data_IF_068977812635
#
_entry.id   IF_068977812635
#
_cell.length_a   1.000
_cell.length_b   1.000
_cell.length_c   1.000
_cell.angle_alpha   90.00
_cell.angle_beta   90.00
_cell.angle_gamma   90.00
#
_symmetry.space_group_name_H-M   'P 1'
#
loop_
_entity.id
_entity.type
_entity.pdbx_description
1 polymer ?
#
# COMPACT_ATOMS: atom_id res chain seq x y z
N UNK A 1 -14.33 -17.02 3.15
CA UNK A 1 -12.98 -16.74 3.76
C UNK A 1 -13.19 -15.97 5.35
N UNK A 2 -11.98 -16.20 5.25
CA UNK A 2 -11.37 -15.65 6.80
C UNK A 2 -11.09 -14.08 6.74
N UNK A 3 -11.83 -13.53 7.29
CA UNK A 3 -11.17 -12.23 8.13
C UNK A 3 -10.59 -11.86 9.42
N UNK A 4 -8.41 -11.62 8.73
CA UNK A 4 -8.32 -11.45 9.95
C UNK A 4 -7.70 -10.31 10.13
N UNK A 5 -7.62 -10.23 11.63
CA UNK A 5 -7.05 -8.63 12.10
C UNK A 5 -5.87 -8.46 13.00
N UNK A 6 -4.88 -7.81 12.21
CA UNK A 6 -3.63 -7.46 13.08
C UNK A 6 -3.44 -6.43 13.59
N UNK A 7 -3.20 -6.04 14.93
CA UNK A 7 -3.11 -4.84 16.23
C UNK A 7 -2.27 -4.26 15.72
N UNK A 8 -2.07 -3.11 16.51
CA UNK A 8 -0.80 -2.14 16.26
C UNK A 8 0.39 -2.86 16.23
N UNK A 9 0.43 -3.86 17.70
CA UNK A 9 1.72 -4.72 18.04
C UNK A 9 1.92 -5.88 17.14
N UNK A 10 1.36 -6.25 16.33
CA UNK A 10 1.65 -7.17 15.39
C UNK A 10 1.96 -7.05 14.14
N UNK A 11 2.14 -5.43 14.44
CA UNK A 11 3.10 -4.43 13.06
C UNK A 11 4.51 -4.03 13.18
N UNK A 12 5.44 -4.33 12.52
CA UNK A 12 6.72 -4.00 12.86
C UNK A 12 6.51 -2.35 12.75
N UNK A 13 7.58 -1.81 13.58
CA UNK A 13 8.11 -0.06 13.31
C UNK A 13 9.70 -0.07 12.94
N UNK A 14 9.97 0.95 12.22
CA UNK A 14 10.35 1.42 11.91
C UNK A 14 11.06 3.20 12.16
N UNK A 15 12.49 3.25 11.80
CA UNK A 15 11.95 4.88 12.32
C UNK A 15 13.76 5.18 11.30
N UNK A 16 13.50 6.88 10.79
CA UNK A 16 14.63 7.25 10.36
C UNK A 16 15.11 8.63 10.27
N UNK A 17 16.74 9.25 9.84
CA UNK A 17 16.33 10.58 10.06
C UNK A 17 16.37 10.71 11.55
N UNK A 18 17.29 9.90 12.58
CA UNK A 18 17.42 10.02 13.96
C UNK A 18 15.87 10.70 14.86
N UNK A 19 15.10 9.81 14.26
CA UNK A 19 13.53 9.35 14.67
C UNK A 19 13.09 10.72 14.36
N UNK A 20 12.98 11.00 13.30
CA UNK A 20 12.43 12.10 12.54
C UNK A 20 10.91 11.39 11.95
N UNK A 21 11.54 10.91 10.77
CA UNK A 21 10.45 9.76 10.55
C UNK A 21 10.20 8.51 10.92
N UNK A 22 9.10 7.85 11.44
CA UNK A 22 8.75 6.51 12.13
C UNK A 22 8.06 6.34 11.14
N UNK A 23 7.77 5.25 11.25
CA UNK A 23 7.12 3.82 10.43
C UNK A 23 5.94 3.18 11.34
N UNK A 24 4.80 2.45 10.95
CA UNK A 24 4.22 1.49 11.19
C UNK A 24 4.46 0.28 9.98
N UNK A 25 4.32 -0.63 10.17
CA UNK A 25 4.38 -1.69 8.68
C UNK A 25 3.50 -2.73 9.22
N UNK A 26 2.17 -2.20 8.77
CA UNK A 26 0.97 -3.74 8.30
C UNK A 26 2.12 -4.81 7.73
N UNK A 27 2.49 -4.95 6.33
CA UNK A 27 3.52 -5.69 6.06
C UNK A 27 4.85 -4.96 6.07
N UNK A 28 5.73 -5.93 6.85
CA UNK A 28 7.19 -5.22 6.92
C UNK A 28 8.43 -6.50 6.25
N UNK A 29 9.49 -6.16 5.71
CA UNK A 29 10.33 -7.50 5.72
C UNK A 29 10.55 -8.38 6.60
N UNK A 30 10.93 -9.40 6.41
CA UNK A 30 11.43 -10.71 7.41
C UNK A 30 12.24 -10.51 8.42
N UNK A 31 11.83 -10.66 9.18
CA UNK A 31 12.87 -10.73 10.46
C UNK A 31 12.34 -8.84 11.18
N UNK A 32 11.50 -8.28 10.60
CA UNK A 32 10.88 -7.21 11.24
C UNK A 32 10.35 -7.20 12.13
N UNK A 33 9.82 -8.39 12.47
CA UNK A 33 8.62 -8.23 13.20
C UNK A 33 6.91 -8.04 12.98
N UNK A 34 7.09 -7.62 11.56
CA UNK A 34 5.47 -7.94 11.25
C UNK A 34 4.45 -9.16 11.32
N UNK A 35 3.70 -9.73 11.44
CA UNK A 35 3.04 -10.79 11.83
C UNK A 35 2.65 -10.94 10.18
N UNK A 36 2.59 -9.99 9.29
CA UNK A 36 2.64 -10.44 8.27
C UNK A 36 3.49 -10.23 7.41
N UNK A 37 4.21 -10.46 6.46
CA UNK A 37 5.80 -10.53 5.59
C UNK A 37 4.69 -9.97 4.10
N UNK A 38 4.05 -10.81 3.39
CA UNK A 38 3.26 -10.50 2.18
C UNK A 38 1.89 -10.99 2.31
N UNK A 39 1.44 -10.27 1.15
CA UNK A 39 -0.16 -10.46 0.93
C UNK A 39 -0.58 -10.81 -0.98
N UNK A 40 -0.07 -11.87 -1.72
CA UNK A 40 0.21 -12.12 -3.31
C UNK A 40 1.37 -11.22 -3.48
N UNK A 41 0.88 -10.07 -4.70
CA UNK A 41 2.02 -9.35 -4.90
C UNK A 41 2.70 -8.41 -4.24
N UNK A 42 1.67 -8.60 -3.16
CA UNK A 42 2.23 -6.35 -2.03
C UNK A 42 2.94 -7.33 -0.83
N UNK A 43 4.52 -6.86 -0.69
CA UNK A 43 5.66 -7.26 -0.11
C UNK A 43 6.01 -6.57 0.75
N UNK A 44 5.46 -5.08 0.84
CA UNK A 44 6.02 -4.33 1.56
C UNK A 44 4.89 -2.97 2.03
N UNK A 45 4.30 -2.53 2.96
CA UNK A 45 3.31 -1.78 3.36
C UNK A 45 3.79 -1.47 4.71
N UNK A 46 4.18 0.38 4.38
CA UNK A 46 4.59 0.99 5.68
C UNK A 46 3.95 2.29 6.27
N UNK A 47 3.45 3.01 7.22
CA UNK A 47 2.78 3.84 6.72
C UNK A 47 4.23 5.09 7.54
N UNK A 48 4.36 6.07 6.99
CA UNK A 48 5.32 6.81 7.69
C UNK A 48 4.86 8.17 7.73
N UNK A 49 5.52 8.91 9.26
CA UNK A 49 5.04 10.02 9.46
C UNK A 49 6.30 10.82 10.04
N UNK A 50 6.03 12.37 9.82
CA UNK A 50 7.46 13.05 10.19
C UNK A 50 6.35 14.12 11.66
N UNK A 51 7.47 14.83 11.76
CA UNK A 51 6.89 16.08 13.15
C UNK A 51 7.52 16.97 12.60
N UNK A 52 8.53 17.25 11.69
CA UNK A 52 9.67 18.27 11.58
C UNK A 52 10.02 17.65 10.11
N UNK A 53 10.51 18.42 9.10
CA UNK A 53 11.32 17.93 8.28
C UNK A 53 12.14 16.92 7.92
N UNK A 54 11.86 16.13 6.94
CA UNK A 54 13.04 14.89 7.60
C UNK A 54 13.68 14.72 6.14
N UNK A 55 14.47 13.41 6.08
CA UNK A 55 15.09 13.11 4.64
C UNK A 55 15.74 11.79 4.19
N UNK A 56 15.27 11.04 3.38
CA UNK A 56 16.27 10.04 3.44
C UNK A 56 17.32 10.38 2.28
N UNK A 57 18.75 9.75 2.57
CA UNK A 57 19.86 9.98 1.79
C UNK A 57 19.42 9.03 0.26
N UNK A 58 20.32 9.19 -0.39
CA UNK A 58 20.14 8.38 -2.00
C UNK A 58 20.36 6.76 -1.62
N UNK A 59 19.73 6.19 -2.47
CA UNK A 59 19.54 4.83 -1.95
C UNK A 59 19.05 3.85 -2.84
N UNK A 60 19.73 2.75 -2.59
CA UNK A 60 19.03 2.30 -4.94
C UNK A 60 17.98 0.87 -4.18
N UNK A 61 17.29 0.55 -5.30
CA UNK A 61 16.14 -0.33 -5.63
C UNK A 61 16.46 -1.09 -6.92
N UNK A 62 16.30 -2.08 -7.00
CA UNK A 62 15.99 -2.59 -8.47
C UNK A 62 14.91 -3.86 -8.24
N UNK A 63 14.05 -4.33 -9.42
CA UNK A 63 12.92 -4.79 -9.67
C UNK A 63 11.45 -4.72 -9.27
N UNK A 64 11.15 -4.26 -8.06
CA UNK A 64 10.26 -3.87 -7.65
C UNK A 64 9.16 -2.73 -8.15
N UNK A 65 8.31 -2.37 -7.72
CA UNK A 65 7.39 -1.14 -8.18
C UNK A 65 6.93 -0.54 -6.71
N UNK A 66 7.13 0.47 -6.56
CA UNK A 66 7.12 1.54 -5.30
C UNK A 66 6.04 2.59 -5.65
N UNK A 67 5.60 2.63 -4.41
CA UNK A 67 4.71 3.88 -4.15
C UNK A 67 5.04 4.40 -3.33
N UNK A 68 4.71 5.89 -3.15
CA UNK A 68 4.55 6.99 -2.60
C UNK A 68 3.34 7.45 -2.45
N UNK A 69 2.12 6.93 -1.74
CA UNK A 69 0.85 8.02 -1.24
C UNK A 69 0.70 8.62 -0.50
N UNK A 70 0.71 10.01 -0.37
CA UNK A 70 0.35 11.25 0.67
C UNK A 70 -0.83 10.46 0.82
N UNK A 71 -1.13 11.40 2.76
CA UNK A 71 -2.44 11.65 3.13
C UNK A 71 -2.35 12.80 3.32
N UNK A 72 -1.26 13.64 3.87
CA UNK A 72 -0.89 14.99 4.71
C UNK A 72 0.43 15.24 4.63
N UNK A 73 0.80 16.59 3.98
CA UNK A 73 2.59 17.36 3.79
C UNK A 73 2.28 17.09 2.93
N UNK A 74 3.81 16.75 2.24
CA UNK A 74 4.42 17.16 0.62
C UNK A 74 5.89 16.34 1.20
N UNK A 75 6.19 15.46 -0.15
CA UNK A 75 7.07 14.91 -0.23
C UNK A 75 8.12 15.07 -1.49
N UNK A 76 9.49 15.23 -1.54
CA UNK A 76 10.13 15.53 -2.91
C UNK A 76 10.92 14.81 -2.90
N UNK A 77 10.94 14.25 -4.03
CA UNK A 77 11.45 13.01 -4.72
C UNK A 77 13.17 13.55 -5.47
N UNK A 78 14.23 12.68 -5.70
CA UNK A 78 14.76 13.04 -6.40
C UNK A 78 15.72 11.66 -6.86
N UNK A 79 16.02 11.62 -8.10
CA UNK A 79 16.67 9.88 -8.39
C UNK A 79 17.78 10.24 -9.64
N UNK A 80 18.35 9.31 -10.31
CA UNK A 80 19.37 9.45 -10.81
C UNK A 80 18.86 8.80 -12.07
N UNK A 81 17.89 9.28 -12.87
CA UNK A 81 16.92 9.15 -13.94
C UNK A 81 17.29 10.61 -14.57
N UNK A 82 17.03 11.52 -13.01
CA UNK A 82 17.48 13.08 -13.16
C UNK A 82 15.88 13.85 -12.93
N UNK A 83 14.96 12.74 -12.24
CA UNK A 83 14.02 13.03 -12.01
C UNK A 83 13.93 14.17 -10.73
N UNK A 84 13.33 15.36 -10.30
CA UNK A 84 13.29 15.93 -9.40
C UNK A 84 11.99 17.14 -9.25
N UNK A 85 10.89 16.35 -8.46
CA UNK A 85 10.05 16.17 -8.27
C UNK A 85 9.05 16.66 -6.80
N UNK A 86 7.81 16.95 -6.48
CA UNK A 86 6.96 17.25 -5.60
C UNK A 86 5.87 16.94 -5.40
N UNK A 87 5.30 15.93 -4.11
CA UNK A 87 3.94 15.49 -4.20
C UNK A 87 3.13 16.16 -3.25
N UNK A 88 1.99 16.62 -3.21
CA UNK A 88 0.87 16.83 -2.04
C UNK A 88 0.09 16.06 -1.38
N UNK A 89 -0.78 16.18 -0.62
CA UNK A 89 -1.79 15.69 0.09
C UNK A 89 -2.79 14.86 -1.16
N UNK A 90 -3.12 13.58 -0.60
CA UNK A 90 -3.55 12.92 -2.21
C UNK A 90 -2.82 12.70 -3.36
N UNK A 91 -2.04 13.30 -3.48
CA UNK A 91 -1.12 12.78 -4.55
C UNK A 91 -0.43 11.52 -4.44
N UNK A 92 0.63 10.88 -5.34
CA UNK A 92 1.14 9.56 -5.09
C UNK A 92 2.18 9.89 -6.14
N UNK A 93 3.99 9.45 -6.08
CA UNK A 93 4.74 8.54 -6.86
C UNK A 93 4.53 7.40 -7.13
N UNK A 94 5.40 6.96 -8.07
CA UNK A 94 5.48 5.28 -8.35
C UNK A 94 6.83 6.02 -9.20
N UNK A 95 7.42 4.72 -8.76
CA UNK A 95 8.82 4.28 -9.37
C UNK A 95 9.19 2.69 -10.17
N UNK A 96 8.96 2.43 -10.59
CA UNK A 96 9.31 0.99 -11.35
C UNK A 96 10.94 1.16 -11.55
N UNK A 97 11.25 0.51 -10.45
CA UNK A 97 12.89 0.54 -10.61
C UNK A 97 13.57 -0.42 -11.18
N UNK A 98 13.26 -1.82 -11.99
CA UNK A 98 13.69 -2.08 -13.34
C UNK A 98 15.23 -2.57 -13.15
N UNK A 99 16.21 -2.46 -13.94
CA UNK A 99 17.63 -2.84 -14.23
C UNK A 99 18.02 -2.13 -12.55
N UNK A 100 17.60 -0.69 -11.90
CA UNK A 100 18.15 -0.25 -10.54
C UNK A 100 18.10 1.25 -10.91
N UNK A 101 17.86 1.88 -9.82
CA UNK A 101 17.76 3.36 -9.42
C UNK A 101 17.93 3.28 -8.46
N UNK A 102 18.71 4.87 -7.85
CA UNK A 102 18.50 5.27 -6.76
C UNK A 102 18.03 6.61 -6.58
N UNK A 103 16.99 6.67 -5.53
CA UNK A 103 16.20 8.04 -5.13
C UNK A 103 16.59 8.27 -3.70
N UNK A 104 16.51 9.60 -3.52
CA UNK A 104 16.44 10.32 -1.90
C UNK A 104 15.04 11.05 -2.37
N UNK A 105 14.28 11.27 -0.41
CA UNK A 105 13.33 11.69 -0.48
C UNK A 105 13.55 12.72 0.74
N UNK A 106 12.70 14.09 0.38
CA UNK A 106 12.78 14.98 1.69
C UNK A 106 10.91 14.82 2.25
N UNK A 107 10.83 14.83 2.80
CA UNK A 107 9.77 15.02 4.25
C UNK A 107 9.04 16.31 4.18
N UNK A 108 8.14 17.04 4.21
CA UNK A 108 7.68 18.12 4.67
C UNK A 108 7.95 18.31 6.19
N UNK A 109 7.23 19.23 6.95
CA UNK A 109 6.58 18.86 8.54
C UNK A 109 5.27 18.46 8.45
N UNK A 110 5.05 17.70 8.96
CA UNK A 110 3.15 17.04 9.86
C UNK A 110 3.42 16.16 8.70
N UNK A 111 4.14 15.33 7.56
CA UNK A 111 3.65 15.01 6.92
C UNK A 111 3.08 13.28 6.82
N UNK A 112 2.60 12.86 6.26
CA UNK A 112 1.91 11.50 6.42
C UNK A 112 1.61 10.90 4.98
N UNK A 113 1.74 9.23 5.39
CA UNK A 113 1.60 8.79 3.76
C UNK A 113 2.49 7.05 4.15
N UNK A 114 1.97 6.17 3.04
CA UNK A 114 2.42 5.22 2.49
C UNK A 114 3.66 4.98 1.62
N UNK A 115 4.28 3.76 1.97
CA UNK A 115 5.73 3.16 1.22
C UNK A 115 4.64 1.83 0.83
N UNK A 116 4.06 1.23 -0.40
CA UNK A 116 3.56 0.35 -0.95
C UNK A 116 4.42 -0.05 -1.96
N UNK A 117 5.30 -1.50 -1.67
CA UNK A 117 5.57 -1.97 -2.51
C UNK A 117 5.26 -3.67 -3.40
N UNK A 118 4.89 -3.03 -4.67
CA UNK A 118 4.58 -4.33 -5.14
C UNK A 118 6.26 -5.30 -6.22
N UNK A 119 5.99 -6.58 -5.79
CA UNK A 119 6.83 -7.51 -6.90
C UNK A 119 5.99 -7.81 -7.88
N UNK A 120 6.85 -7.27 -9.18
CA UNK A 120 6.10 -8.26 -10.28
C UNK A 120 7.38 -9.06 -10.76
N UNK A 121 6.62 -9.58 -11.81
CA UNK A 121 7.79 -11.37 -12.34
C UNK A 121 8.99 -10.37 -12.28
N UNK A 122 9.92 -10.94 -11.50
CA UNK A 122 11.70 -10.74 -11.33
C UNK A 122 12.23 -11.07 -12.54
N UNK A 123 11.90 -12.31 -13.34
CA UNK A 123 12.53 -12.73 -14.85
C UNK A 123 12.46 -11.77 -16.20
N UNK A 124 11.59 -10.89 -15.96
CA UNK A 124 10.85 -9.22 -16.75
C UNK A 124 11.99 -7.98 -15.93
N UNK A 125 11.24 -7.53 -14.58
CA UNK A 125 11.47 -6.84 -14.19
C UNK A 125 13.17 -6.19 -13.85
N UNK A 126 14.24 -7.20 -13.96
CA UNK A 126 15.40 -7.29 -13.37
C UNK A 126 15.74 -6.53 -14.90
N UNK A 127 15.26 -6.66 -16.09
CA UNK A 127 16.03 -6.08 -17.27
C UNK A 127 14.94 -5.35 -17.67
N UNK A 128 14.21 -4.52 -17.36
CA UNK A 128 13.33 -3.44 -17.54
C UNK A 128 13.99 -2.21 -17.43
N UNK A 129 13.80 -0.82 -18.39
CA UNK A 129 14.20 0.14 -17.74
C UNK A 129 13.49 0.97 -16.94
N UNK A 130 14.10 1.66 -15.96
CA UNK A 130 13.21 1.97 -14.63
C UNK A 130 12.68 3.56 -15.14
N UNK A 131 11.57 3.20 -14.84
CA UNK A 131 10.94 4.90 -14.64
C UNK A 131 10.44 5.06 -13.74
N UNK A 132 9.64 6.63 -13.67
CA UNK A 132 9.03 7.42 -13.06
C UNK A 132 8.08 8.33 -12.91
N UNK A 133 6.69 8.50 -12.44
CA UNK A 133 5.54 9.19 -12.96
C UNK A 133 5.30 9.75 -10.99
N UNK A 134 4.82 11.00 -11.21
CA UNK A 134 3.81 11.84 -10.37
C UNK A 134 2.31 12.19 -10.12
N UNK A 135 1.45 11.83 -9.71
CA UNK A 135 -0.13 12.43 -9.97
C UNK A 135 -0.02 13.27 -8.85
N UNK A 136 -0.91 14.38 -9.18
CA UNK A 136 -1.94 14.77 -7.86
C UNK A 136 -3.33 14.52 -7.40
N UNK A 137 -3.82 15.11 -6.56
CA UNK A 137 -5.19 14.42 -5.38
C UNK A 137 -5.80 14.19 -7.17
N UNK A 138 -6.10 15.57 -7.56
CA UNK A 138 -7.18 16.04 -9.06
C UNK A 138 -6.86 14.44 -10.22
N UNK A 139 -5.95 14.03 -10.07
CA UNK A 139 -5.13 13.18 -11.39
C UNK A 139 -6.43 12.02 -11.09
N UNK A 140 -6.56 11.33 -9.91
CA UNK A 140 -7.70 10.49 -9.29
C UNK A 140 -8.37 10.36 -9.80
N UNK A 141 -9.55 9.18 -10.29
CA UNK A 141 -11.02 9.11 -10.37
C UNK A 141 -11.43 8.66 -8.94
N UNK A 142 -12.42 10.13 -8.95
CA UNK A 142 -13.76 10.00 -7.46
C UNK A 142 -15.30 9.59 -7.29
N UNK A 143 -15.20 8.30 -7.34
CA UNK A 143 -16.60 8.22 -7.37
C UNK A 143 -17.39 8.37 -6.20
N UNK A 144 -18.48 8.77 -5.78
CA UNK A 144 -19.69 9.14 -4.73
C UNK A 144 -20.62 7.68 -5.13
N UNK A 145 -20.35 7.06 -4.04
CA UNK A 145 -21.77 5.75 -3.94
C UNK A 145 -22.10 5.13 -2.72
N UNK A 146 -23.44 5.53 -2.20
CA UNK A 146 -24.27 5.84 -1.47
C UNK A 146 -23.24 6.87 -0.23
N UNK A 147 -23.34 7.68 -0.35
CA UNK A 147 -22.42 8.91 0.33
C UNK A 147 -21.05 8.50 0.96
N UNK A 148 -20.74 7.31 0.19
CA UNK A 148 -19.08 6.92 0.20
C UNK A 148 -18.21 7.25 -0.74
N UNK A 149 -17.12 7.97 -0.58
CA UNK A 149 -16.09 8.43 -1.67
C UNK A 149 -15.16 7.49 -1.67
N UNK A 150 -14.92 7.20 -2.59
CA UNK A 150 -13.93 6.07 -3.22
C UNK A 150 -12.87 6.78 -4.38
N UNK A 151 -11.97 6.91 -4.12
CA UNK A 151 -10.76 7.53 -4.77
C UNK A 151 -9.92 6.20 -5.07
N UNK A 152 -9.69 5.74 -6.49
CA UNK A 152 -9.49 5.25 -7.16
C UNK A 152 -7.64 5.38 -7.33
N UNK A 153 -7.00 4.37 -6.78
CA UNK A 153 -5.30 4.82 -7.00
C UNK A 153 -4.67 3.73 -7.74
N UNK A 154 -5.17 2.37 -7.91
CA UNK A 154 -5.02 1.75 -8.66
C UNK A 154 -6.25 0.89 -9.30
N UNK A 155 -6.32 0.87 -10.63
CA UNK A 155 -7.35 0.05 -11.23
C UNK A 155 -7.87 0.50 -12.69
N UNK A 156 -8.79 0.32 -13.23
CA UNK A 156 -8.86 0.33 -14.92
C UNK A 156 -8.67 2.00 -15.42
N UNK A 157 -9.39 2.69 -14.49
CA UNK A 157 -9.83 3.98 -14.81
C UNK A 157 -8.98 5.12 -14.21
N UNK A 158 -7.61 4.51 -13.64
CA UNK A 158 -6.63 4.89 -12.86
C UNK A 158 -5.17 5.90 -13.76
N UNK A 159 -4.99 6.28 -13.61
CA UNK A 159 -3.69 6.83 -15.08
C UNK A 159 -2.42 6.07 -14.00
N UNK A 160 -2.34 5.76 -13.09
CA UNK A 160 -1.43 4.58 -12.67
C UNK A 160 -0.98 3.15 -13.37
N UNK A 161 0.23 3.10 -14.03
CA UNK A 161 0.02 2.00 -14.58
C UNK A 161 1.55 1.03 -14.10
N UNK A 162 0.98 -0.20 -13.26
CA UNK A 162 1.98 -1.21 -12.85
C UNK A 162 2.15 -2.66 -13.40
N UNK A 163 2.73 -3.57 -13.52
CA UNK A 163 2.74 -4.55 -13.88
C UNK A 163 2.38 -5.58 -13.01
N UNK A 164 2.63 -5.46 -11.94
CA UNK A 164 2.04 -6.25 -10.84
C UNK A 164 0.78 -6.58 -10.95
N UNK A 165 -0.29 -7.27 -10.31
CA UNK A 165 -1.76 -7.43 -10.64
C UNK A 165 -2.01 -7.00 -8.87
N UNK A 166 -2.74 -5.60 -9.34
CA UNK A 166 -2.96 -5.23 -8.07
C UNK A 166 -4.19 -3.93 -8.46
N UNK A 167 -5.00 -4.02 -7.78
CA UNK A 167 -5.96 -2.50 -7.23
C UNK A 167 -5.93 -1.90 -6.00
N UNK A 168 -5.70 -0.50 -5.95
CA UNK A 168 -5.80 0.62 -5.01
C UNK A 168 -6.81 1.28 -4.45
N UNK A 169 -7.56 1.34 -3.40
CA UNK A 169 -8.81 2.60 -3.11
C UNK A 169 -8.56 3.50 -1.66
N UNK A 170 -8.81 4.83 -1.76
CA UNK A 170 -8.70 5.27 -0.98
C UNK A 170 -9.79 5.92 -0.48
N UNK A 171 -10.56 5.06 0.91
CA UNK A 171 -12.29 4.61 0.66
C UNK A 171 -12.46 5.79 2.15
N UNK A 172 -13.53 7.13 1.91
CA UNK A 172 -13.98 7.52 2.93
C UNK A 172 -15.49 7.17 3.05
N UNK A 173 -15.69 6.76 4.39
CA UNK A 173 -16.80 6.32 4.58
C UNK A 173 -17.29 7.49 5.46
N UNK A 174 -18.85 8.02 5.19
CA UNK A 174 -19.39 8.67 6.52
C UNK A 174 -20.09 8.10 7.67
N UNK A 175 -20.18 8.88 9.04
CA UNK A 175 -20.85 7.82 9.78
C UNK A 175 -22.51 7.36 9.43
N UNK A 176 -21.84 5.87 9.60
CA UNK A 176 -23.56 5.01 9.31
C UNK A 176 -23.32 4.56 8.26
N UNK A 177 -22.63 5.02 7.55
CA UNK A 177 -22.65 4.43 6.29
C UNK A 177 -21.92 3.06 5.33
N UNK A 178 -22.13 2.76 4.78
CA UNK A 178 -21.47 1.29 3.93
C UNK A 178 -20.97 1.44 2.50
N UNK A 179 -19.48 0.12 2.65
CA UNK A 179 -19.26 0.05 1.26
C UNK A 179 -19.33 -1.30 0.78
N UNK A 180 -19.28 -1.61 -0.60
CA UNK A 180 -19.32 -3.42 -0.74
C UNK A 180 -18.08 -3.20 -1.70
N UNK A 181 -17.25 -4.51 -1.61
CA UNK A 181 -16.59 -4.89 -2.76
C UNK A 181 -16.42 -6.30 -2.84
N UNK A 182 -16.69 -6.86 -4.18
CA UNK A 182 -16.64 -8.27 -4.54
C UNK A 182 -14.98 -8.24 -4.57
N UNK A 183 -14.83 -9.24 -4.12
CA UNK A 183 -13.67 -10.15 -3.85
C UNK A 183 -13.64 -11.75 -5.09
N UNK A 184 -12.71 -11.64 -5.88
CA UNK A 184 -12.90 -12.85 -6.60
C UNK A 184 -12.25 -13.63 -6.56
N UNK A 185 -12.38 -15.13 -6.41
CA UNK A 185 -12.03 -16.08 -6.52
C UNK A 185 -10.43 -16.05 -6.51
N UNK A 186 -9.69 -16.29 -5.41
CA UNK A 186 -8.22 -16.37 -5.50
C UNK A 186 -7.62 -14.83 -5.47
N UNK A 187 -8.10 -14.12 -5.05
CA UNK A 187 -7.85 -12.55 -4.26
C UNK A 187 -7.44 -12.07 -2.96
N UNK A 188 -7.16 -11.49 -2.89
CA UNK A 188 -7.42 -11.13 -1.21
C UNK A 188 -7.38 -9.64 -1.54
N UNK A 189 -7.78 -9.39 -0.32
CA UNK A 189 -7.95 -7.49 0.09
C UNK A 189 -6.67 -7.22 1.35
N UNK A 190 -6.20 -6.42 1.45
CA UNK A 190 -4.92 -5.92 2.26
C UNK A 190 -6.21 -4.82 2.74
N UNK A 191 -6.39 -4.53 4.21
CA UNK A 191 -7.28 -2.99 4.09
C UNK A 191 -6.48 -2.29 6.02
N UNK A 192 -6.40 -1.12 5.53
CA UNK A 192 -5.61 -0.49 6.48
C UNK A 192 -6.93 0.73 7.04
N UNK A 193 -6.98 0.64 8.40
CA UNK A 193 -8.08 1.90 8.97
C UNK A 193 -7.06 2.70 9.41
N UNK A 194 -7.08 3.67 8.49
CA UNK A 194 -6.52 5.47 8.89
C UNK A 194 -7.51 6.16 10.16
N UNK A 195 -8.79 6.55 9.60
CA UNK A 195 -9.53 7.52 10.58
C UNK A 195 -10.51 6.12 10.97
N UNK A 196 -10.94 6.74 12.56
CA UNK A 196 -12.06 6.06 12.69
C UNK A 196 -12.32 4.58 12.86
N UNK A 197 -13.58 4.24 12.81
CA UNK A 197 -13.85 2.71 13.58
C UNK A 197 -14.64 2.04 12.39
N UNK A 198 -14.78 1.13 11.94
CA UNK A 198 -15.66 0.11 10.57
C UNK A 198 -16.15 -0.51 11.40
N UNK A 199 -16.76 -1.93 10.85
CA UNK A 199 -17.07 -3.17 10.85
C UNK A 199 -16.90 -3.80 9.68
N UNK A 200 -16.33 -4.60 9.48
CA UNK A 200 -16.32 -5.54 8.66
C UNK A 200 -16.94 -6.75 8.36
N UNK A 201 -17.64 -7.13 7.12
CA UNK A 201 -18.24 -8.31 7.54
C UNK A 201 -17.96 -9.21 6.00
N UNK A 202 -17.87 -10.23 6.01
CA UNK A 202 -18.17 -11.52 4.96
C UNK A 202 -19.01 -12.58 5.52
N UNK A 203 -19.76 -12.98 4.38
CA UNK A 203 -20.57 -14.30 4.86
C UNK A 203 -20.68 -14.30 6.25
N UNK A 204 -20.86 -15.04 7.02
CA UNK A 204 -21.23 -14.76 8.76
C UNK A 204 -20.12 -14.62 9.58
N UNK A 205 -18.60 -14.24 9.41
CA UNK A 205 -17.67 -13.64 9.81
C UNK A 205 -17.99 -11.94 10.13
N UNK A 206 -18.07 -11.69 11.02
CA UNK A 206 -18.44 -9.99 11.50
C UNK A 206 -17.22 -9.55 12.79
N UNK A 207 -16.34 -8.67 12.30
CA UNK A 207 -15.31 -8.03 13.28
C UNK A 207 -15.54 -6.69 13.56
N UNK A 208 -15.40 -5.71 14.20
CA UNK A 208 -15.16 -4.29 14.19
C UNK A 208 -13.52 -3.72 14.26
N UNK A 209 -13.00 -3.04 13.56
CA UNK A 209 -11.58 -2.80 13.32
C UNK A 209 -11.48 -1.62 13.42
N UNK A 210 -10.36 -1.25 14.42
CA UNK A 210 -10.37 0.26 14.72
C UNK A 210 -9.19 0.75 14.06
N UNK A 211 -8.99 2.32 14.07
CA UNK A 211 -7.81 3.23 13.70
C UNK A 211 -6.65 2.24 13.73
N UNK A 212 -5.78 2.03 13.26
CA UNK A 212 -4.02 1.87 13.30
C UNK A 212 -4.29 0.02 13.02
N UNK A 213 -5.18 -0.44 12.98
CA UNK A 213 -5.61 -2.14 12.82
C UNK A 213 -5.57 -2.47 11.32
N UNK A 214 -4.74 -3.54 11.32
CA UNK A 214 -4.64 -4.05 9.61
C UNK A 214 -5.05 -5.14 9.43
N UNK A 215 -6.34 -5.28 8.56
CA UNK A 215 -7.07 -6.62 7.64
C UNK A 215 -6.61 -7.48 6.50
N UNK A 216 -6.87 -8.60 6.59
CA UNK A 216 -6.52 -9.22 5.17
C UNK A 216 -7.67 -10.20 5.18
N UNK A 217 -8.20 -10.24 3.96
CA UNK A 217 -9.78 -10.92 3.83
C UNK A 217 -8.94 -11.52 2.59
N UNK A 218 -9.16 -13.48 2.58
CA UNK A 218 -8.79 -14.16 1.34
C UNK A 218 -9.99 -14.69 0.92
N UNK A 219 -10.59 -14.69 -0.19
CA UNK A 219 -11.62 -15.23 -0.77
C UNK A 219 -11.14 -16.55 -1.40
N UNK A 220 -11.43 -18.05 -1.10
CA UNK A 220 -11.42 -19.28 -1.55
C UNK A 220 -12.35 -19.08 -2.88
N UNK A 221 -13.55 -18.58 -2.93
CA UNK A 221 -14.31 -18.50 -3.76
C UNK A 221 -14.98 -16.53 -4.06
N UNK A 222 -15.44 -16.51 -5.41
CA UNK A 222 -16.04 -15.26 -4.98
C UNK A 222 -17.13 -14.60 -3.94
N UNK A 223 -16.50 -13.64 -3.49
CA UNK A 223 -17.37 -12.77 -1.95
C UNK A 223 -17.27 -11.74 -1.76
N UNK A 224 -17.88 -10.99 -1.28
CA UNK A 224 -18.49 -9.72 -0.68
C UNK A 224 -18.27 -9.75 0.14
N UNK A 225 -16.95 -8.25 0.53
CA UNK A 225 -16.53 -7.85 1.54
C UNK A 225 -17.29 -6.40 1.66
N UNK A 226 -18.19 -6.06 2.90
CA UNK A 226 -19.17 -5.57 3.62
C UNK A 226 -18.55 -4.25 4.29
N UNK A 227 -18.22 -3.40 4.28
CA UNK A 227 -17.68 -2.34 5.96
C UNK A 227 -18.86 -1.42 5.54
N UNK A 228 -19.18 -0.90 6.74
CA UNK A 228 -19.83 -0.43 7.84
C UNK A 228 -18.84 0.84 8.50
N UNK A 229 -18.82 2.05 8.80
CA UNK A 229 -18.30 3.24 9.97
C UNK A 229 -19.49 3.18 10.63
N UNK A 230 -18.96 3.43 11.93
CA UNK A 230 -19.43 3.46 12.92
C UNK A 230 -20.50 4.87 12.50
N UNK A 231 -21.86 4.47 13.64
CA UNK A 231 -23.03 5.55 13.35
C UNK A 231 -22.78 7.28 13.66
N UNK A 232 -21.33 7.45 14.62
CA UNK A 232 -21.27 8.39 14.95
C UNK A 232 -19.60 9.34 14.71
N UNK A 233 -19.11 7.86 13.87
CA UNK A 233 -17.78 8.57 13.59
C UNK A 233 -17.38 8.51 11.64
N UNK A 234 -16.92 9.03 11.30
CA UNK A 234 -16.36 8.88 9.70
C UNK A 234 -15.25 8.14 9.82
N UNK A 235 -15.25 6.94 8.68
CA UNK A 235 -14.10 6.14 8.27
C UNK A 235 -13.19 6.22 7.70
N UNK A 236 -11.81 6.73 7.35
CA UNK A 236 -11.03 6.70 6.43
C UNK A 236 -10.44 5.13 6.55
N UNK A 237 -10.19 4.39 5.03
CA UNK A 237 -9.70 2.72 4.70
C UNK A 237 -9.06 2.88 3.60
N UNK A 238 -7.86 2.81 3.62
CA UNK A 238 -6.92 2.15 2.65
C UNK A 238 -7.33 0.51 2.03
N UNK A 239 -7.77 0.28 0.98
CA UNK A 239 -8.13 -0.70 0.17
C UNK A 239 -6.70 -1.54 -0.52
N UNK A 240 -6.24 -2.60 -0.39
CA UNK A 240 -5.33 -2.94 -1.78
C UNK A 240 -5.85 -4.63 -2.13
N UNK A 241 -6.09 -4.53 -3.46
CA UNK A 241 -6.71 -6.18 -3.60
C UNK A 241 -5.68 -6.70 -4.84
N UNK A 242 -5.37 -7.66 -4.16
CA UNK A 242 -4.06 -8.23 -5.33
C UNK A 242 -4.35 -10.05 -5.35
N UNK A 243 -3.90 -10.45 -6.17
CA UNK A 243 -3.82 -11.93 -6.36
C UNK A 243 -3.68 -12.71 -5.05
N UNK A 244 -4.42 -13.80 -3.83
CA UNK A 244 -3.57 -14.30 -2.83
C UNK A 244 -2.35 -14.78 -2.57
N UNK A 245 -2.08 -15.33 -4.49
CA UNK A 245 -0.75 -15.89 -4.21
C UNK A 245 0.20 -15.34 -5.54
N UNK A 246 1.57 -15.43 -5.48
CA UNK A 246 1.88 -14.96 -6.16
C UNK A 246 2.20 -16.28 -7.51
N UNK A 247 1.99 -15.31 -8.74
CA UNK A 247 1.61 -16.37 -10.05
C UNK A 247 2.54 -16.87 -10.49
N UNK A 248 3.90 -15.80 -9.96
CA UNK A 248 5.35 -16.48 -10.06
C UNK A 248 6.02 -16.92 -9.09
N UNK A 249 7.36 -17.69 -9.47
CA UNK A 249 8.16 -17.47 -8.40
C UNK A 249 8.89 -16.05 -7.30
N UNK A 250 8.40 -15.75 -6.18
CA UNK A 250 9.43 -14.63 -5.31
C UNK A 250 10.83 -14.66 -5.90
N UNK A 251 11.04 -13.20 -5.39
CA UNK A 251 12.77 -12.57 -5.53
C UNK A 251 13.24 -13.55 -4.65
N UNK A 252 12.79 -14.00 -3.30
CA UNK A 252 13.62 -14.94 -2.26
C UNK A 252 13.43 -15.95 -2.84
N UNK A 253 12.76 -16.35 -3.66
CA UNK A 253 13.30 -18.29 -4.06
C UNK A 253 13.78 -18.58 -5.43
N UNK A 254 13.91 -17.34 -6.24
CA UNK A 254 14.70 -17.05 -6.96
C UNK A 254 16.19 -16.98 -6.66
N UNK A 255 16.61 -15.87 -5.68
CA UNK A 255 17.83 -16.10 -4.94
C UNK A 255 18.17 -16.93 -4.67
N UNK A 256 17.48 -17.94 -3.81
CA UNK A 256 17.69 -19.38 -3.17
C UNK A 256 18.29 -20.55 -4.33
N UNK A 257 17.43 -20.60 -5.51
CA UNK A 257 18.26 -21.26 -6.68
C UNK A 257 19.20 -20.94 -7.40
N UNK A 258 19.34 -19.47 -7.38
CA UNK A 258 21.10 -19.07 -7.76
C UNK A 258 21.61 -19.41 -6.92
N UNK A 259 21.70 -19.07 -5.55
CA UNK A 259 22.77 -19.72 -4.82
C UNK A 259 23.26 -20.89 -4.39
N UNK A 260 22.16 -21.87 -4.89
CA UNK A 260 22.07 -23.78 -4.86
C UNK A 260 23.00 -23.60 -5.71
N UNK A 261 22.84 -23.29 -7.27
CA UNK A 261 23.74 -23.66 -8.34
C UNK A 261 25.03 -23.24 -7.90
N UNK A 262 25.19 -22.41 -7.39
CA UNK A 262 27.06 -21.83 -7.72
C UNK A 262 27.73 -22.36 -6.16
#
# INVERSE_FOLDING_TARGET
MAIRIYSVDQQASGQFDEGNITEQKPIGFPGEGSAVERVGTLFYWAWFQTKREGSLPLHPHRGFEILSYLLEGTVQHQDTLGNEQSIGAGGLQIMQTGTGVQHAEKYGKDTSGFQIWFEPFMGEAYYATPTYADYEDEDFPVEIRNQAKIKTILGTDSPIRIVADAQMWDLTLPAGQSFEQVIPEGYSIAGLVVEGESTWKSGIDTHQVSVNEFVVCEAEQTQNLHIQSKEQTDSRIILIQVPSVLPYPSYKEIKIRIQSKS
#
